data_IF_900076739642
#
_entry.id   IF_900076739642
#
_cell.length_a   1.000
_cell.length_b   1.000
_cell.length_c   1.000
_cell.angle_alpha   90.00
_cell.angle_beta   90.00
_cell.angle_gamma   90.00
#
_symmetry.space_group_name_H-M   'P 1'
#
loop_
_entity.id
_entity.type
_entity.pdbx_description
1 polymer ?
#
# COMPACT_ATOMS: atom_id res chain seq x y z
N UNK A 1 5.99 35.65 -13.86
CA UNK A 1 6.03 35.00 -12.72
C UNK A 1 5.84 33.67 -13.16
N UNK A 2 6.59 32.75 -12.26
CA UNK A 2 6.82 31.32 -12.20
C UNK A 2 5.64 30.79 -11.68
N UNK A 3 4.30 29.88 -12.12
CA UNK A 3 3.70 29.15 -11.17
C UNK A 3 4.02 28.60 -9.84
N UNK A 4 3.52 28.60 -8.52
CA UNK A 4 4.21 28.05 -7.29
C UNK A 4 3.98 26.65 -7.70
N UNK A 5 5.33 26.17 -7.31
CA UNK A 5 5.36 24.61 -7.82
C UNK A 5 4.73 24.27 -6.28
N UNK A 6 4.12 23.19 -5.98
CA UNK A 6 4.10 22.03 -4.89
C UNK A 6 5.03 21.64 -5.02
N UNK A 7 6.11 21.10 -3.81
CA UNK A 7 6.94 20.24 -3.91
C UNK A 7 6.51 19.26 -3.22
N UNK A 8 5.70 18.57 -3.55
CA UNK A 8 5.12 17.24 -3.35
C UNK A 8 6.10 15.89 -3.28
N UNK A 9 6.14 15.35 -2.12
CA UNK A 9 7.06 14.02 -2.62
C UNK A 9 7.08 12.96 -3.68
N UNK A 10 8.02 13.02 -4.43
CA UNK A 10 7.93 12.43 -5.90
C UNK A 10 7.64 10.75 -5.51
N UNK A 11 8.09 10.53 -4.08
CA UNK A 11 8.35 8.84 -3.70
C UNK A 11 7.85 8.70 -2.38
N UNK A 12 7.19 7.75 -2.28
CA UNK A 12 6.49 7.39 -0.71
C UNK A 12 7.16 5.96 -0.45
N UNK A 13 7.77 5.75 0.88
CA UNK A 13 7.91 4.56 1.35
C UNK A 13 7.20 4.13 2.48
N UNK A 14 6.90 2.85 2.32
CA UNK A 14 5.80 2.13 3.42
C UNK A 14 5.99 0.76 3.38
N UNK A 15 5.41 -0.13 4.49
CA UNK A 15 5.49 -1.44 4.29
C UNK A 15 4.49 -2.19 3.96
N UNK A 16 4.47 -3.20 3.32
CA UNK A 16 3.60 -4.27 3.02
C UNK A 16 3.91 -5.37 4.18
N UNK A 17 2.72 -5.85 4.60
CA UNK A 17 2.76 -6.81 5.71
C UNK A 17 1.60 -8.11 4.95
N UNK A 18 1.98 -9.10 5.84
CA UNK A 18 1.14 -10.21 5.99
C UNK A 18 1.39 -11.34 6.81
N UNK A 19 0.50 -11.62 7.85
CA UNK A 19 1.17 -12.15 8.97
C UNK A 19 1.84 -11.59 10.07
N UNK A 20 3.17 -12.44 9.68
CA UNK A 20 4.64 -11.76 10.12
C UNK A 20 5.49 -11.55 9.04
N UNK A 21 4.95 -11.61 7.82
CA UNK A 21 6.01 -11.46 7.05
C UNK A 21 6.14 -9.91 6.66
N UNK A 22 7.21 -9.23 6.32
CA UNK A 22 6.78 -7.49 5.81
C UNK A 22 8.20 -7.29 5.00
N UNK A 23 7.74 -6.45 4.18
CA UNK A 23 8.33 -5.88 3.00
C UNK A 23 8.07 -4.15 2.99
N UNK A 24 9.54 -3.70 3.23
CA UNK A 24 9.61 -2.23 2.57
C UNK A 24 9.81 -1.17 1.25
N UNK A 25 8.84 -0.40 0.40
CA UNK A 25 8.85 -0.65 -0.68
C UNK A 25 8.90 0.81 -1.02
N UNK A 26 8.89 1.40 -2.19
CA UNK A 26 9.38 2.65 -2.66
C UNK A 26 8.40 2.88 -4.07
N UNK A 27 7.54 4.06 -4.23
CA UNK A 27 7.18 4.27 -5.12
C UNK A 27 7.10 5.26 -5.12
N UNK A 28 6.59 5.83 -6.53
CA UNK A 28 6.36 7.36 -7.32
C UNK A 28 4.57 7.51 -6.73
N UNK A 29 4.42 8.50 -6.42
CA UNK A 29 3.30 8.92 -5.84
C UNK A 29 2.27 9.63 -6.86
N UNK A 30 2.84 9.52 -7.96
CA UNK A 30 1.77 9.76 -9.24
C UNK A 30 1.47 8.31 -9.96
N UNK A 31 2.57 7.38 -9.90
CA UNK A 31 1.60 6.39 -9.89
C UNK A 31 0.99 5.05 -8.72
N UNK A 32 0.76 6.00 -7.83
CA UNK A 32 -0.38 5.62 -6.64
C UNK A 32 -1.64 5.48 -6.77
N UNK A 33 -2.15 4.72 -6.60
CA UNK A 33 -4.07 4.30 -6.69
C UNK A 33 -4.45 3.18 -6.48
N UNK A 34 -5.15 2.85 -6.10
CA UNK A 34 -6.18 1.62 -5.01
C UNK A 34 -5.61 0.60 -6.28
N UNK A 35 -5.45 0.70 -7.04
CA UNK A 35 -5.73 -0.74 -8.13
C UNK A 35 -3.86 -0.75 -8.33
N UNK A 36 -3.06 0.10 -8.07
CA UNK A 36 -1.63 -0.25 -8.37
C UNK A 36 -1.08 -1.05 -6.95
N UNK A 37 -2.04 0.02 -5.73
CA UNK A 37 -1.56 -0.66 -4.39
C UNK A 37 -2.39 -2.61 -4.16
N UNK A 38 -3.25 -2.58 -5.09
CA UNK A 38 -3.70 -3.92 -5.02
C UNK A 38 -2.32 -4.90 -5.69
N UNK A 39 -2.29 -4.55 -6.95
CA UNK A 39 -1.49 -5.13 -7.88
C UNK A 39 0.08 -5.48 -6.84
N UNK A 40 0.32 -4.49 -6.09
CA UNK A 40 2.00 -4.40 -5.56
C UNK A 40 1.41 -5.25 -4.17
N UNK A 41 0.37 -5.57 -3.74
CA UNK A 41 0.42 -6.64 -2.75
C UNK A 41 -0.20 -8.12 -2.87
N UNK A 42 -0.32 -8.25 -4.37
CA UNK A 42 -0.60 -9.32 -5.31
C UNK A 42 0.90 -9.79 -5.31
N UNK A 43 1.81 -9.25 -5.56
CA UNK A 43 2.87 -9.38 -6.38
C UNK A 43 3.67 -9.80 -5.19
N UNK A 44 3.37 -9.03 -4.20
CA UNK A 44 4.05 -9.25 -2.68
C UNK A 44 3.79 -10.51 -1.84
N UNK A 45 2.24 -11.16 -2.14
CA UNK A 45 2.09 -12.59 -1.96
C UNK A 45 2.87 -13.50 -3.11
N UNK A 46 2.69 -13.12 -4.21
CA UNK A 46 3.20 -14.24 -5.19
C UNK A 46 4.50 -14.60 -4.71
N UNK A 47 5.53 -13.39 -4.60
CA UNK A 47 6.98 -13.75 -3.77
C UNK A 47 6.64 -14.59 -2.51
N UNK A 48 6.24 -14.05 -1.62
CA UNK A 48 6.31 -14.23 -0.29
C UNK A 48 5.68 -15.57 0.30
N UNK A 49 4.69 -16.02 -0.60
CA UNK A 49 3.75 -17.21 -0.16
C UNK A 49 3.53 -18.15 -1.79
N UNK A 50 4.93 -18.30 -2.39
CA UNK A 50 4.16 -19.02 -3.65
C UNK A 50 3.62 -19.91 -3.93
N UNK A 51 3.12 -20.84 -3.31
CA UNK A 51 2.51 -22.14 -2.99
C UNK A 51 1.32 -21.21 -1.95
N UNK A 52 0.18 -20.33 -1.98
CA UNK A 52 -0.53 -19.97 -1.18
C UNK A 52 -1.22 -20.34 -1.73
N UNK A 53 -2.25 -21.06 -3.13
CA UNK A 53 -3.31 -21.65 -3.78
C UNK A 53 -4.36 -20.45 -4.09
N UNK A 54 -4.06 -19.54 -3.75
CA UNK A 54 -5.64 -18.51 -3.73
C UNK A 54 -5.51 -17.98 -5.27
N UNK A 55 -6.59 -17.60 -5.59
CA UNK A 55 -7.40 -17.58 -6.75
C UNK A 55 -8.13 -16.23 -6.76
N UNK A 56 -7.45 -15.41 -8.10
CA UNK A 56 -8.71 -14.20 -8.28
C UNK A 56 -7.69 -13.13 -6.93
N UNK A 57 -6.83 -12.91 -6.66
CA UNK A 57 -6.23 -12.36 -5.48
C UNK A 57 -6.20 -10.88 -5.35
N UNK A 58 -6.36 -10.20 -6.70
CA UNK A 58 -6.75 -8.87 -6.61
C UNK A 58 -8.01 -8.46 -6.29
N UNK A 59 -8.66 -9.39 -6.78
CA UNK A 59 -10.71 -9.43 -6.53
C UNK A 59 -10.91 -9.65 -4.55
N UNK A 60 -9.77 -10.42 -4.00
CA UNK A 60 -10.39 -10.83 -2.63
C UNK A 60 -9.50 -10.20 -1.77
N UNK A 61 -7.75 -9.59 -1.81
CA UNK A 61 -7.68 -8.81 -1.00
C UNK A 61 -8.21 -7.57 -0.64
N UNK A 62 -7.97 -7.68 0.84
CA UNK A 62 -8.34 -6.44 1.53
C UNK A 62 -7.20 -5.70 1.79
N UNK A 63 -7.05 -4.47 1.76
CA UNK A 63 -6.33 -3.18 2.10
C UNK A 63 -6.67 -2.64 3.59
N UNK A 64 -5.77 -2.89 4.50
CA UNK A 64 -5.88 -1.77 5.74
C UNK A 64 -4.41 -1.75 6.27
N UNK A 65 -4.48 -0.30 6.76
CA UNK A 65 -3.37 0.41 7.53
C UNK A 65 -3.60 0.57 8.79
N UNK A 66 -2.53 0.73 9.60
CA UNK A 66 -2.76 0.48 11.00
C UNK A 66 -2.90 2.16 11.43
N UNK A 67 -3.70 2.21 12.47
CA UNK A 67 -4.32 3.43 13.19
C UNK A 67 -4.08 3.54 14.65
N UNK A 68 -3.09 3.65 15.35
CA UNK A 68 -3.26 3.31 16.79
C UNK A 68 -3.66 4.41 17.27
N UNK A 69 -4.66 5.30 16.78
CA UNK A 69 -5.32 6.58 17.55
C UNK A 69 -7.09 5.91 17.54
N UNK A 70 -7.26 4.79 16.46
CA UNK A 70 -8.69 4.42 16.28
C UNK A 70 -8.77 3.28 17.24
N UNK A 71 -9.76 2.83 18.12
CA UNK A 71 -10.61 1.60 18.95
C UNK A 71 -10.09 0.93 17.70
N UNK A 72 -10.11 0.78 16.49
CA UNK A 72 -9.84 -0.36 15.80
C UNK A 72 -8.95 0.07 14.91
N UNK A 73 -7.36 -0.78 15.32
CA UNK A 73 -5.88 -0.66 14.71
C UNK A 73 -6.41 -0.47 13.27
N UNK A 74 -7.19 -1.66 13.05
CA UNK A 74 -6.67 -1.72 11.43
C UNK A 74 -7.92 -1.50 10.91
N UNK A 75 -7.31 -0.44 10.08
CA UNK A 75 -8.50 0.58 9.21
C UNK A 75 -8.48 0.31 7.84
N UNK A 76 -9.96 0.04 6.69
CA UNK A 76 -9.46 -0.49 5.23
C UNK A 76 -9.16 1.01 5.05
N UNK A 77 -8.29 0.51 3.72
CA UNK A 77 -7.76 1.48 2.87
C UNK A 77 -8.29 2.04 1.74
N UNK A 78 -9.04 3.09 1.95
CA UNK A 78 -10.25 3.95 1.00
C UNK A 78 -9.96 4.54 0.12
N UNK A 79 -8.47 5.02 -0.12
CA UNK A 79 -8.07 6.28 -0.62
C UNK A 79 -6.64 6.19 -1.02
N UNK A 80 -5.62 6.12 -1.99
CA UNK A 80 -4.50 6.05 -2.01
C UNK A 80 -3.65 6.75 -1.56
N UNK A 81 -4.28 8.33 -1.18
CA UNK A 81 -3.94 9.80 0.00
C UNK A 81 -4.18 8.64 1.23
N UNK A 82 -4.04 7.73 1.59
CA UNK A 82 -4.24 7.39 2.92
C UNK A 82 -2.85 6.06 3.41
N UNK A 83 -2.20 6.23 2.40
CA UNK A 83 -0.82 5.44 1.93
C UNK A 83 0.03 6.60 2.03
N UNK A 84 0.91 7.08 3.20
CA UNK A 84 2.02 8.01 3.36
C UNK A 84 3.58 7.46 3.89
N UNK A 85 4.03 8.30 3.92
CA UNK A 85 5.59 7.85 4.20
C UNK A 85 5.55 7.24 5.63
N UNK A 86 6.15 6.11 5.96
CA UNK A 86 6.17 5.04 6.93
C UNK A 86 4.95 4.21 7.61
N UNK A 87 3.88 4.66 6.91
CA UNK A 87 3.08 3.57 6.52
C UNK A 87 2.94 2.31 6.86
#
# INVERSE_FOLDING_TARGET
VEPPTLNLPDEVTFTMQAGLVKDSLTVDVGDLNLKSLKDLAVNFIDRRFPEHSLKRLNERLLLFRHDYGSTNILLPINAASEVTEGT
#
